data_IF_523340475557
#
_entry.id   IF_523340475557
#
_cell.length_a   1.000
_cell.length_b   1.000
_cell.length_c   1.000
_cell.angle_alpha   90.00
_cell.angle_beta   90.00
_cell.angle_gamma   90.00
#
_symmetry.space_group_name_H-M   'P 1'
#
loop_
_entity.id
_entity.type
_entity.pdbx_description
1 polymer ?
#
# COMPACT_ATOMS: atom_id res chain seq x y z
N UNK A 1 20.33 -5.77 18.93
CA UNK A 1 20.42 -4.17 19.18
C UNK A 1 20.68 -3.41 17.90
N UNK A 2 19.75 -4.39 16.78
CA UNK A 2 21.09 -3.44 15.39
C UNK A 2 19.70 -2.67 14.90
N UNK A 3 18.71 -2.97 15.30
CA UNK A 3 17.17 -2.96 14.22
C UNK A 3 17.16 -1.10 15.11
N UNK A 4 18.16 -0.74 16.00
CA UNK A 4 17.11 0.46 16.57
C UNK A 4 18.40 1.52 15.43
N UNK A 5 17.46 2.77 15.25
CA UNK A 5 17.65 3.80 14.50
C UNK A 5 18.31 4.90 15.14
N UNK A 6 19.16 5.26 15.43
CA UNK A 6 19.82 6.00 16.41
C UNK A 6 20.26 7.48 15.76
N UNK A 7 19.58 8.74 16.54
CA UNK A 7 19.07 9.76 16.18
C UNK A 7 20.64 10.56 16.14
N UNK A 8 21.32 11.44 15.70
CA UNK A 8 22.02 12.65 15.38
C UNK A 8 21.35 13.66 16.02
N UNK A 9 22.03 15.01 15.83
CA UNK A 9 22.18 15.99 15.66
C UNK A 9 21.31 16.51 13.89
N UNK A 10 21.93 15.93 13.57
CA UNK A 10 20.97 15.91 11.63
C UNK A 10 19.87 14.99 11.54
N UNK A 11 19.33 14.37 12.62
CA UNK A 11 17.77 13.38 12.74
C UNK A 11 18.56 12.23 12.51
N UNK A 12 17.92 11.24 12.33
CA UNK A 12 17.95 9.63 12.10
C UNK A 12 18.96 9.35 11.07
N UNK A 13 19.44 8.34 11.81
CA UNK A 13 21.22 8.03 11.21
C UNK A 13 20.96 7.08 9.84
N UNK A 14 19.78 5.62 10.63
CA UNK A 14 19.05 4.50 9.76
C UNK A 14 17.78 4.84 9.54
N UNK A 15 16.89 3.92 8.76
CA UNK A 15 16.03 3.94 8.11
C UNK A 15 14.95 2.63 8.85
N UNK A 16 15.25 1.67 9.42
CA UNK A 16 15.12 0.10 9.60
C UNK A 16 13.28 0.22 9.89
N UNK A 17 12.91 1.31 10.74
CA UNK A 17 11.56 1.46 10.93
C UNK A 17 10.66 1.99 9.36
N UNK A 18 11.48 2.56 8.00
CA UNK A 18 10.87 2.65 7.08
C UNK A 18 9.54 3.57 7.24
N UNK A 19 10.45 5.04 7.68
CA UNK A 19 9.25 6.52 8.11
C UNK A 19 8.50 6.48 9.28
N UNK A 20 8.03 5.13 9.87
CA UNK A 20 7.20 5.19 10.54
C UNK A 20 7.85 4.59 12.08
N UNK A 21 7.78 5.59 13.08
CA UNK A 21 7.78 4.82 14.36
C UNK A 21 6.74 5.05 15.47
N UNK A 22 6.13 4.22 15.93
CA UNK A 22 4.70 4.16 16.76
C UNK A 22 3.26 4.29 15.79
N UNK A 23 3.56 4.51 14.87
CA UNK A 23 2.19 4.81 14.04
C UNK A 23 2.43 6.20 13.26
N UNK A 24 3.40 6.98 13.67
CA UNK A 24 3.92 8.28 13.09
C UNK A 24 5.01 8.58 12.05
N UNK A 25 4.91 9.35 11.33
CA UNK A 25 5.33 9.91 10.42
C UNK A 25 6.81 10.12 10.90
N UNK A 26 8.20 10.05 10.92
CA UNK A 26 9.39 10.11 11.54
C UNK A 26 10.42 11.46 10.78
N UNK A 27 9.78 11.48 9.27
CA UNK A 27 10.39 12.20 8.67
C UNK A 27 11.13 12.06 7.66
N UNK A 28 11.63 11.11 7.87
CA UNK A 28 12.50 9.53 7.08
C UNK A 28 11.45 9.22 6.01
N UNK A 29 12.09 8.50 4.67
CA UNK A 29 11.43 7.76 3.56
C UNK A 29 10.21 7.02 4.42
N UNK A 30 8.97 7.14 3.84
CA UNK A 30 8.57 5.87 3.73
C UNK A 30 8.82 4.86 2.96
N UNK A 31 8.53 3.76 3.57
CA UNK A 31 9.58 2.33 2.67
C UNK A 31 8.56 0.96 2.95
N UNK A 32 7.91 0.64 1.46
CA UNK A 32 6.47 0.01 2.06
C UNK A 32 6.56 -1.50 0.75
N UNK A 33 6.75 -2.90 1.53
CA UNK A 33 6.90 -3.70 0.53
C UNK A 33 5.95 -4.48 0.56
N UNK A 34 4.98 -4.67 -0.70
CA UNK A 34 3.76 -5.43 -0.91
C UNK A 34 4.23 -6.58 -1.29
N UNK A 35 3.79 -7.68 -1.16
CA UNK A 35 3.69 -9.15 -1.67
C UNK A 35 2.49 -9.32 -2.24
N UNK A 36 2.61 -9.99 -3.56
CA UNK A 36 0.74 -9.60 -4.55
C UNK A 36 1.17 -11.50 -4.64
N UNK A 37 0.20 -12.00 -4.56
CA UNK A 37 0.46 -13.41 -4.96
C UNK A 37 -0.24 -13.42 -6.43
N UNK A 38 -0.15 -14.68 -7.22
CA UNK A 38 -0.30 -15.20 -8.65
C UNK A 38 -1.52 -14.33 -9.42
N UNK A 39 -1.75 -14.10 -10.12
CA UNK A 39 -3.24 -13.85 -11.34
C UNK A 39 -3.83 -15.58 -11.09
N UNK A 40 -5.08 -15.34 -10.30
CA UNK A 40 -6.29 -16.35 -10.31
C UNK A 40 -6.20 -16.92 -11.62
N UNK A 41 -6.76 -16.17 -12.50
CA UNK A 41 -7.64 -16.48 -13.63
C UNK A 41 -6.43 -17.18 -14.73
N UNK A 42 -6.11 -17.75 -14.29
CA UNK A 42 -5.14 -18.76 -15.17
C UNK A 42 -5.75 -20.21 -16.32
N UNK A 43 -4.77 -20.35 -17.37
CA UNK A 43 -5.10 -20.77 -18.65
C UNK A 43 -5.94 -22.61 -18.52
N UNK A 44 -5.58 -23.17 -17.06
CA UNK A 44 -5.76 -24.53 -16.65
C UNK A 44 -7.17 -24.78 -16.17
N UNK A 45 -7.48 -25.76 -16.35
CA UNK A 45 -9.18 -25.75 -15.96
C UNK A 45 -8.40 -26.00 -14.77
N UNK A 46 -9.51 -25.26 -13.42
CA UNK A 46 -9.22 -25.33 -11.97
C UNK A 46 -10.59 -26.33 -11.63
N UNK A 47 -10.47 -26.78 -10.19
CA UNK A 47 -11.88 -27.08 -9.22
C UNK A 47 -12.37 -26.07 -8.86
N UNK A 48 -13.52 -26.14 -9.04
CA UNK A 48 -14.59 -24.24 -8.12
C UNK A 48 -15.89 -25.03 -8.31
N UNK A 49 -16.43 -24.09 -7.68
CA UNK A 49 -18.02 -24.26 -7.07
C UNK A 49 -19.10 -22.93 -8.06
N UNK A 50 -19.58 -23.56 -8.65
CA UNK A 50 -21.25 -22.09 -8.61
C UNK A 50 -21.55 -21.93 -7.64
N UNK A 51 -22.14 -20.83 -7.64
CA UNK A 51 -23.58 -20.28 -6.56
C UNK A 51 -24.27 -20.65 -5.57
N UNK A 52 -25.10 -21.78 -6.41
CA UNK A 52 -25.59 -23.23 -6.19
C UNK A 52 -25.08 -24.31 -5.43
N UNK A 53 -23.67 -24.66 -5.27
CA UNK A 53 -22.64 -25.19 -5.20
C UNK A 53 -22.52 -26.51 -5.78
N UNK A 54 -22.74 -26.75 -7.46
CA UNK A 54 -22.52 -27.60 -7.88
C UNK A 54 -21.09 -27.51 -8.34
N UNK A 55 -20.44 -28.82 -7.95
CA UNK A 55 -18.91 -29.00 -8.53
C UNK A 55 -18.95 -28.31 -9.79
N UNK A 56 -17.99 -27.88 -10.44
CA UNK A 56 -17.36 -27.85 -12.10
C UNK A 56 -15.88 -27.47 -11.96
N UNK A 57 -15.37 -28.13 -12.78
CA UNK A 57 -14.44 -27.73 -13.64
C UNK A 57 -14.07 -26.51 -14.26
N UNK A 58 -13.75 -25.60 -13.75
CA UNK A 58 -13.61 -24.28 -13.95
C UNK A 58 -13.12 -23.96 -15.32
N UNK A 59 -13.30 -23.48 -16.49
CA UNK A 59 -12.10 -23.48 -17.90
C UNK A 59 -11.99 -21.94 -17.93
N UNK A 60 -11.01 -21.24 -18.32
CA UNK A 60 -11.24 -19.89 -18.87
C UNK A 60 -11.47 -19.59 -19.59
N UNK A 61 -11.79 -18.73 -19.95
CA UNK A 61 -12.54 -18.40 -21.94
C UNK A 61 -11.62 -17.52 -22.64
N UNK A 62 -11.28 -17.74 -23.38
CA UNK A 62 -10.28 -17.23 -24.29
C UNK A 62 -10.39 -15.50 -24.37
N UNK A 63 -9.33 -14.99 -24.17
CA UNK A 63 -9.24 -13.45 -23.65
C UNK A 63 -7.87 -12.95 -23.22
N UNK A 64 -8.16 -11.69 -22.74
CA UNK A 64 -6.48 -11.25 -22.64
C UNK A 64 -7.03 -11.06 -20.92
N UNK A 65 -6.00 -11.67 -20.46
CA UNK A 65 -5.91 -11.85 -18.76
C UNK A 65 -4.57 -11.62 -18.63
N UNK A 66 -4.77 -10.93 -17.10
CA UNK A 66 -3.31 -10.14 -16.34
C UNK A 66 -2.54 -11.38 -16.21
N UNK A 67 -1.41 -11.88 -16.75
CA UNK A 67 -0.51 -12.36 -16.51
C UNK A 67 0.54 -12.30 -15.14
N UNK A 68 0.28 -11.30 -14.79
CA UNK A 68 1.39 -10.47 -13.25
C UNK A 68 0.20 -9.38 -12.80
N UNK A 69 -0.39 -9.25 -11.92
CA UNK A 69 -1.02 -8.12 -11.75
C UNK A 69 0.33 -6.87 -10.75
N UNK A 70 0.91 -7.44 -10.59
CA UNK A 70 1.96 -7.13 -9.69
C UNK A 70 2.40 -5.74 -10.60
N UNK A 71 2.63 -6.31 -11.99
CA UNK A 71 2.98 -5.20 -12.95
C UNK A 71 2.58 -4.39 -12.73
N UNK A 72 0.93 -4.09 -12.22
CA UNK A 72 0.38 -2.96 -12.62
C UNK A 72 -0.02 -2.34 -11.29
N UNK A 73 0.44 -3.05 -10.22
CA UNK A 73 0.39 -2.64 -8.61
C UNK A 73 0.94 -1.92 -8.19
N UNK A 74 2.41 -1.28 -8.96
CA UNK A 74 2.84 -0.22 -7.93
C UNK A 74 2.54 1.18 -8.27
N UNK A 75 1.49 1.38 -9.55
CA UNK A 75 1.44 3.03 -9.59
C UNK A 75 0.11 2.97 -8.63
N UNK A 76 -1.14 1.65 -8.49
CA UNK A 76 -2.28 2.31 -7.73
C UNK A 76 -1.68 1.73 -6.63
N UNK A 77 -1.15 1.08 -5.87
CA UNK A 77 -0.38 1.55 -4.47
C UNK A 77 0.32 3.03 -3.85
N UNK A 78 1.05 3.23 -4.91
CA UNK A 78 1.41 4.73 -5.16
C UNK A 78 0.46 6.10 -5.14
N UNK A 79 -0.40 5.54 -5.77
CA UNK A 79 -1.85 6.49 -5.91
C UNK A 79 -2.39 6.71 -4.80
N UNK A 80 -2.83 5.19 -3.97
CA UNK A 80 -3.17 4.89 -2.46
C UNK A 80 -2.83 5.15 -1.32
N UNK A 81 -1.07 5.17 -1.58
CA UNK A 81 -0.51 5.65 -0.48
C UNK A 81 -0.44 7.28 -0.31
N UNK A 82 -0.71 7.44 -1.60
CA UNK A 82 -0.93 9.42 -1.70
C UNK A 82 -2.04 9.85 -1.11
N UNK A 83 -3.28 8.97 -1.01
CA UNK A 83 -4.91 9.51 -0.25
C UNK A 83 -4.41 9.35 0.49
N UNK A 84 -3.91 8.34 1.48
CA UNK A 84 -3.72 7.64 3.11
C UNK A 84 -2.88 9.41 3.56
N UNK A 85 -1.64 9.43 2.95
CA UNK A 85 -1.20 10.55 3.29
C UNK A 85 -1.67 11.87 3.89
N UNK A 86 -2.56 12.40 2.25
CA UNK A 86 -3.37 13.44 2.20
C UNK A 86 -4.32 13.24 3.41
N UNK A 87 -5.06 12.71 4.01
CA UNK A 87 -5.86 12.16 4.75
C UNK A 87 -5.08 12.77 6.15
N UNK A 88 -3.86 11.93 5.92
CA UNK A 88 -3.00 11.97 7.60
C UNK A 88 -2.91 13.37 7.71
N UNK A 89 -2.59 13.73 6.87
CA UNK A 89 -2.34 15.67 7.03
C UNK A 89 -3.32 16.30 7.21
N UNK A 90 -4.58 16.33 6.37
CA UNK A 90 -5.50 16.84 6.71
C UNK A 90 -6.33 16.70 8.28
N UNK A 91 -6.34 15.74 8.68
CA UNK A 91 -6.44 14.99 10.20
C UNK A 91 -5.04 15.74 10.87
N UNK A 92 -4.28 15.54 10.85
CA UNK A 92 -3.19 16.52 11.40
C UNK A 92 -3.35 18.14 11.53
N UNK A 93 -3.88 18.75 10.95
CA UNK A 93 -3.79 19.93 10.39
C UNK A 93 -5.66 20.24 11.36
N UNK A 94 -6.26 19.42 11.37
CA UNK A 94 -7.73 19.96 11.59
C UNK A 94 -7.49 19.76 13.56
N UNK A 95 -6.65 19.01 14.00
CA UNK A 95 -6.21 18.74 15.70
C UNK A 95 -5.65 20.49 16.22
N UNK A 96 -5.16 21.25 15.43
CA UNK A 96 -4.63 23.16 15.48
C UNK A 96 -5.39 23.88 14.26
N UNK A 97 -6.46 24.13 14.93
CA UNK A 97 -7.56 25.11 13.79
C UNK A 97 -6.95 26.42 14.04
N UNK A 98 -5.33 26.78 14.01
CA UNK A 98 -5.13 27.54 13.39
C UNK A 98 -5.59 29.13 11.96
N UNK A 99 -6.49 29.64 12.37
CA UNK A 99 -7.24 30.49 11.27
C UNK A 99 -6.20 30.90 10.15
N UNK A 100 -4.46 30.96 10.76
CA UNK A 100 -3.82 31.05 9.39
C UNK A 100 -2.86 30.39 8.60
N UNK A 101 -3.64 28.76 8.78
CA UNK A 101 -3.51 27.57 8.14
C UNK A 101 -4.22 26.96 7.16
N UNK A 102 -5.51 28.01 6.46
CA UNK A 102 -6.41 27.87 5.75
C UNK A 102 -6.08 28.40 4.51
N UNK A 103 -4.80 29.26 4.56
CA UNK A 103 -4.80 30.47 3.30
C UNK A 103 -4.55 29.23 2.28
N UNK A 104 -5.91 28.34 0.98
CA UNK A 104 -5.37 27.84 0.39
C UNK A 104 -5.11 28.60 -1.14
N UNK A 105 -3.92 28.53 -1.59
CA UNK A 105 -3.52 29.70 -2.80
C UNK A 105 -3.99 31.30 -2.54
#
# INVERSE_FOLDING_TARGET
>A
SENNDTIRKDGYQQNSHGGLLGGMSTGMPLVCRVSIKPTSSIPQPQDSVRKDLEEIEFQLQKGRHDPCLGVRAGVTLESRLAIELLNAVLMHQARRVDLQNFELF
#
